data_IF_414426784843
#
_entry.id   IF_414426784843
#
_cell.length_a   1.000
_cell.length_b   1.000
_cell.length_c   1.000
_cell.angle_alpha   90.00
_cell.angle_beta   90.00
_cell.angle_gamma   90.00
#
_symmetry.space_group_name_H-M   'P 1'
#
loop_
_entity.id
_entity.type
_entity.pdbx_description
1 polymer ?
#
# COMPACT_ATOMS: atom_id res chain seq x y z
N UNK A 1 -11.43 -20.96 -37.77
CA UNK A 1 -10.55 -20.69 -36.59
C UNK A 1 -10.85 -19.57 -35.35
N UNK A 2 -11.49 -19.75 -34.52
CA UNK A 2 -11.82 -18.79 -33.87
C UNK A 2 -10.72 -17.82 -33.04
N UNK A 3 -10.75 -16.90 -32.43
CA UNK A 3 -10.93 -15.94 -31.28
C UNK A 3 -11.06 -14.43 -31.61
N UNK A 4 -12.26 -14.65 -30.43
CA UNK A 4 -12.91 -13.20 -29.92
C UNK A 4 -12.83 -13.06 -28.33
N UNK A 5 -11.87 -12.52 -27.61
CA UNK A 5 -12.85 -11.81 -26.38
C UNK A 5 -11.33 -11.10 -25.78
N UNK A 6 -10.94 -9.80 -26.27
CA UNK A 6 -10.56 -8.64 -25.43
C UNK A 6 -11.35 -7.42 -25.75
N UNK A 7 -11.99 -7.14 -25.84
CA UNK A 7 -13.39 -6.34 -26.03
C UNK A 7 -14.34 -5.96 -25.14
N UNK A 8 -14.55 -6.67 -23.87
CA UNK A 8 -15.54 -6.03 -22.72
C UNK A 8 -14.72 -5.98 -21.48
N UNK A 9 -13.57 -4.43 -21.65
CA UNK A 9 -13.59 -3.86 -20.52
C UNK A 9 -13.37 -2.14 -20.26
N UNK A 10 -13.77 -1.94 -21.80
CA UNK A 10 -13.48 -0.54 -22.13
C UNK A 10 -14.80 0.52 -22.15
N UNK A 11 -16.16 -0.13 -21.96
CA UNK A 11 -17.25 0.41 -21.85
C UNK A 11 -18.25 0.21 -20.19
N UNK A 12 -17.47 0.34 -19.08
CA UNK A 12 -18.06 0.30 -17.70
C UNK A 12 -17.97 1.56 -17.18
N UNK A 13 -17.49 2.52 -18.16
CA UNK A 13 -17.03 4.04 -17.37
C UNK A 13 -17.99 5.23 -17.51
N UNK A 14 -19.05 5.03 -18.21
CA UNK A 14 -20.05 5.82 -18.45
C UNK A 14 -21.34 5.42 -17.54
N UNK A 15 -21.14 6.24 -16.27
CA UNK A 15 -22.15 6.17 -15.36
C UNK A 15 -21.96 5.93 -13.64
N UNK A 16 -21.25 6.77 -13.49
CA UNK A 16 -21.03 7.30 -11.74
C UNK A 16 -20.41 8.45 -11.54
N UNK A 17 -21.56 9.34 -11.42
CA UNK A 17 -20.70 10.71 -10.85
C UNK A 17 -20.80 10.93 -9.14
N UNK A 18 -19.30 9.82 -9.07
CA UNK A 18 -18.64 9.96 -7.70
C UNK A 18 -17.46 9.80 -8.20
N UNK A 19 -17.01 10.40 -9.52
CA UNK A 19 -15.04 10.48 -9.61
C UNK A 19 -14.83 11.63 -9.36
N UNK A 20 -15.34 12.60 -8.60
CA UNK A 20 -15.08 13.55 -8.76
C UNK A 20 -13.47 14.34 -8.05
N UNK A 21 -13.11 13.43 -7.06
CA UNK A 21 -11.86 13.85 -6.19
C UNK A 21 -10.77 13.53 -7.16
N UNK A 22 -10.98 12.53 -8.21
CA UNK A 22 -9.47 11.94 -9.09
C UNK A 22 -9.55 12.70 -10.64
N UNK A 23 -10.47 13.00 -11.43
CA UNK A 23 -10.45 13.86 -12.24
C UNK A 23 -9.61 15.22 -11.97
N UNK A 24 -9.76 15.69 -10.61
CA UNK A 24 -8.76 16.62 -10.23
C UNK A 24 -7.43 15.81 -9.77
N UNK A 25 -7.09 14.51 -9.89
CA UNK A 25 -5.94 13.59 -9.62
C UNK A 25 -4.75 13.72 -10.64
N UNK A 26 -5.63 13.07 -11.66
CA UNK A 26 -5.13 13.37 -12.96
C UNK A 26 -4.67 14.11 -13.92
N UNK A 27 -5.20 15.48 -13.56
CA UNK A 27 -5.17 16.66 -14.25
C UNK A 27 -3.97 17.68 -13.36
N UNK A 28 -4.24 17.54 -11.88
CA UNK A 28 -3.75 18.32 -11.13
C UNK A 28 -2.16 18.46 -11.13
N UNK A 29 -1.86 16.92 -11.80
CA UNK A 29 -0.09 17.13 -12.31
C UNK A 29 0.29 18.20 -13.06
N UNK A 30 -0.52 18.43 -13.79
CA UNK A 30 -0.07 19.55 -15.13
C UNK A 30 0.33 21.05 -14.51
N UNK A 31 -1.28 21.31 -13.76
CA UNK A 31 -1.94 22.87 -13.33
C UNK A 31 -1.47 22.75 -12.23
N UNK A 32 -2.10 22.36 -11.35
CA UNK A 32 -1.74 22.63 -9.53
C UNK A 32 -0.56 23.58 -9.45
N UNK A 33 0.48 22.59 -9.89
CA UNK A 33 2.03 22.75 -9.27
C UNK A 33 2.40 24.35 -10.01
N UNK A 34 2.17 24.61 -11.01
CA UNK A 34 2.40 25.67 -11.69
C UNK A 34 2.10 27.20 -10.62
N UNK A 35 1.67 27.19 -9.82
CA UNK A 35 0.61 28.60 -8.97
C UNK A 35 1.07 28.36 -7.68
N UNK A 36 1.69 27.68 -6.85
CA UNK A 36 1.97 27.36 -5.84
C UNK A 36 3.44 27.39 -5.41
N UNK A 37 4.20 27.33 -6.78
CA UNK A 37 6.10 27.96 -6.63
C UNK A 37 6.21 29.10 -7.66
N UNK A 38 5.17 29.67 -7.86
CA UNK A 38 5.30 30.74 -8.57
C UNK A 38 5.41 31.94 -8.26
N UNK A 39 4.89 32.27 -6.33
CA UNK A 39 5.27 33.06 -5.81
C UNK A 39 6.69 33.34 -5.26
N UNK A 40 7.55 32.25 -5.47
CA UNK A 40 8.97 32.26 -4.93
C UNK A 40 9.82 31.84 -6.33
N UNK A 41 9.74 32.03 -7.54
CA UNK A 41 11.23 31.32 -8.24
C UNK A 41 10.53 32.17 -9.53
N UNK A 42 11.66 32.46 -9.52
CA UNK A 42 12.10 33.76 -11.26
C UNK A 42 12.07 32.57 -11.96
N UNK A 43 11.62 32.96 -12.92
CA UNK A 43 11.52 31.76 -14.27
C UNK A 43 12.77 31.82 -14.72
N UNK A 44 13.54 31.00 -14.03
CA UNK A 44 15.33 30.67 -14.85
C UNK A 44 16.21 29.48 -13.32
N UNK A 45 15.31 28.98 -12.96
CA UNK A 45 16.05 27.94 -11.74
C UNK A 45 16.03 26.44 -12.31
N UNK A 46 17.58 26.53 -13.01
CA UNK A 46 18.18 25.18 -13.30
C UNK A 46 17.29 23.73 -12.46
N UNK A 47 17.48 22.54 -13.44
CA UNK A 47 16.49 21.28 -12.38
C UNK A 47 17.55 20.99 -11.37
N UNK A 48 18.64 21.37 -11.36
CA UNK A 48 19.68 21.03 -10.12
C UNK A 48 18.78 21.36 -9.10
N UNK A 49 18.45 23.03 -8.93
CA UNK A 49 17.70 23.16 -7.68
C UNK A 49 16.24 22.27 -6.85
N UNK A 50 15.65 22.02 -7.83
CA UNK A 50 14.42 21.68 -7.39
C UNK A 50 14.81 20.37 -7.25
N UNK A 51 16.13 19.36 -7.28
CA UNK A 51 16.18 18.34 -6.71
C UNK A 51 16.88 18.54 -5.51
N UNK A 52 17.59 19.43 -5.17
CA UNK A 52 18.16 20.37 -3.63
C UNK A 52 17.30 20.45 -2.88
N UNK A 53 16.34 21.19 -3.25
CA UNK A 53 14.99 21.60 -2.16
C UNK A 53 14.27 20.06 -1.85
N UNK A 54 14.30 19.45 -2.65
CA UNK A 54 13.70 17.66 -2.52
C UNK A 54 14.02 16.94 -1.16
N UNK A 55 16.09 16.92 -1.56
CA UNK A 55 16.58 16.47 -1.06
C UNK A 55 16.71 17.33 0.75
N UNK A 56 16.59 18.35 0.76
CA UNK A 56 16.64 18.84 2.05
C UNK A 56 15.29 18.73 2.82
N UNK A 57 14.15 18.43 1.58
CA UNK A 57 12.92 18.50 2.55
C UNK A 57 13.16 16.66 3.24
N UNK A 58 13.18 15.96 1.96
CA UNK A 58 13.73 14.33 2.90
C UNK A 58 14.52 14.19 4.09
N UNK A 59 16.04 15.33 4.19
CA UNK A 59 16.67 15.25 5.15
C UNK A 59 16.36 15.18 6.71
N UNK A 60 14.95 16.67 6.22
CA UNK A 60 14.61 17.14 7.23
C UNK A 60 13.35 16.53 8.00
N UNK A 61 12.38 15.93 7.08
CA UNK A 61 11.91 14.75 7.36
C UNK A 61 12.35 13.31 8.59
N UNK A 62 13.51 12.84 7.96
CA UNK A 62 13.95 11.71 8.25
C UNK A 62 14.72 12.34 9.95
N UNK A 63 14.95 13.43 9.69
CA UNK A 63 15.84 14.08 11.15
C UNK A 63 14.61 14.40 12.26
N UNK A 64 13.48 14.36 11.54
CA UNK A 64 12.63 14.80 12.60
C UNK A 64 11.50 13.07 13.25
N UNK A 65 12.12 12.44 12.30
CA UNK A 65 11.22 10.75 12.25
C UNK A 65 11.68 10.34 13.62
N UNK A 66 10.11 10.62 14.45
CA UNK A 66 10.47 9.31 15.93
C UNK A 66 11.56 8.06 15.91
N UNK A 67 12.00 7.60 16.49
CA UNK A 67 13.06 6.32 16.23
C UNK A 67 12.23 5.00 16.49
N UNK A 68 10.91 4.77 16.94
CA UNK A 68 10.58 4.29 16.96
C UNK A 68 9.58 3.76 15.62
N UNK A 69 9.42 4.88 14.56
CA UNK A 69 9.07 4.48 13.22
C UNK A 69 10.30 4.52 12.57
N UNK A 70 11.43 4.50 12.80
CA UNK A 70 12.45 4.09 12.20
C UNK A 70 13.03 2.54 12.28
N UNK A 71 12.65 2.35 13.34
CA UNK A 71 12.79 1.16 13.97
C UNK A 71 12.31 0.14 12.86
N UNK A 72 10.48 0.68 12.96
CA UNK A 72 10.10 0.10 11.68
C UNK A 72 10.60 -0.15 10.21
N UNK A 73 10.63 0.98 10.12
CA UNK A 73 11.40 0.96 8.71
C UNK A 73 12.30 0.10 8.52
N UNK A 74 13.43 0.61 8.74
CA UNK A 74 14.51 -0.25 8.97
C UNK A 74 14.43 -1.71 9.53
N UNK A 75 13.54 -2.10 10.36
CA UNK A 75 13.29 -3.82 9.97
C UNK A 75 12.81 -4.15 8.46
N UNK A 76 11.49 -3.32 8.11
CA UNK A 76 11.21 -3.75 6.78
C UNK A 76 11.58 -3.65 5.24
N UNK A 77 12.37 -2.76 5.43
CA UNK A 77 13.80 -2.39 4.26
C UNK A 77 14.48 -2.23 5.19
N UNK A 78 15.50 -3.73 4.88
CA UNK A 78 16.58 -3.25 5.46
C UNK A 78 17.92 -2.94 4.82
N UNK A 79 17.83 -2.56 3.18
CA UNK A 79 18.41 -1.13 2.91
C UNK A 79 17.93 0.26 2.70
N UNK A 80 17.46 0.15 3.84
CA UNK A 80 16.80 1.66 4.17
C UNK A 80 17.82 2.76 3.79
N UNK A 81 18.78 2.77 4.63
CA UNK A 81 19.36 3.61 4.62
C UNK A 81 20.58 3.75 3.24
N UNK A 82 20.67 2.52 2.57
CA UNK A 82 21.15 2.38 1.10
C UNK A 82 20.40 3.51 0.20
N UNK A 83 19.10 3.32 0.59
CA UNK A 83 17.74 2.92 -0.60
C UNK A 83 17.58 4.88 -0.86
N UNK A 84 17.88 5.45 0.64
CA UNK A 84 17.65 6.60 0.70
C UNK A 84 18.50 7.60 -0.08
N UNK A 85 19.88 6.93 -0.10
CA UNK A 85 20.73 7.54 -0.47
C UNK A 85 20.98 7.75 -1.89
N UNK A 86 20.80 6.39 -2.88
CA UNK A 86 21.11 5.93 -3.90
C UNK A 86 19.87 6.21 -4.84
N UNK A 87 18.68 6.63 -4.48
CA UNK A 87 17.50 6.69 -4.95
C UNK A 87 17.13 5.48 -5.63
N UNK A 88 17.36 4.31 -5.04
CA UNK A 88 17.70 3.09 -6.12
C UNK A 88 16.15 2.17 -5.51
N UNK A 89 15.76 1.10 -6.05
CA UNK A 89 14.34 0.23 -6.17
C UNK A 89 14.38 -0.42 -4.84
N UNK A 90 15.21 -0.67 -4.21
CA UNK A 90 16.03 -1.36 -2.83
C UNK A 90 15.59 -2.89 -3.09
N UNK A 91 16.14 -3.93 -2.72
CA UNK A 91 16.35 -5.02 -2.94
C UNK A 91 14.48 -5.82 -2.26
N UNK A 92 13.96 -6.42 -3.01
CA UNK A 92 12.78 -7.56 -2.88
C UNK A 92 13.43 -8.00 -1.63
N UNK A 93 12.55 -8.27 -0.36
CA UNK A 93 12.84 -9.12 0.73
C UNK A 93 12.07 -10.51 0.90
N UNK A 94 12.70 -11.26 1.10
CA UNK A 94 11.50 -12.62 1.05
C UNK A 94 10.90 -12.99 2.09
N UNK A 95 10.99 -11.91 3.45
CA UNK A 95 10.12 -11.84 4.60
C UNK A 95 8.72 -11.35 4.04
N UNK A 96 8.67 -10.40 3.39
CA UNK A 96 7.48 -10.23 2.68
C UNK A 96 6.20 -10.87 2.18
N UNK A 97 6.83 -11.96 1.17
CA UNK A 97 5.82 -12.29 1.00
C UNK A 97 6.72 -13.88 0.82
N UNK A 98 6.40 -14.70 2.12
CA UNK A 98 7.10 -15.98 2.69
C UNK A 98 7.03 -17.18 1.16
N UNK A 99 7.19 -17.43 0.35
CA UNK A 99 7.06 -18.41 -0.83
C UNK A 99 8.43 -18.76 -1.13
N UNK A 100 9.42 -18.38 0.00
CA UNK A 100 10.80 -18.40 -0.19
C UNK A 100 11.28 -19.87 0.06
N UNK A 101 12.84 -20.26 -0.07
CA UNK A 101 13.22 -21.68 0.18
C UNK A 101 12.82 -22.48 1.81
N UNK A 102 12.48 -21.70 2.83
CA UNK A 102 12.30 -22.10 3.48
C UNK A 102 10.85 -22.13 4.19
N UNK A 103 9.91 -22.18 3.40
CA UNK A 103 8.49 -21.65 3.39
C UNK A 103 7.57 -21.86 4.01
N UNK A 104 7.03 -22.43 4.98
CA UNK A 104 6.09 -21.85 6.09
C UNK A 104 6.73 -21.73 7.50
N UNK A 105 7.95 -22.32 7.51
CA UNK A 105 9.00 -22.40 9.06
C UNK A 105 9.30 -21.38 8.62
N UNK A 106 10.14 -20.67 7.54
CA UNK A 106 10.67 -19.26 7.17
C UNK A 106 10.03 -17.94 7.76
N UNK A 107 8.11 -18.40 7.38
CA UNK A 107 6.97 -17.18 7.72
C UNK A 107 6.69 -17.35 9.22
N UNK A 108 6.89 -18.18 9.88
CA UNK A 108 6.62 -18.16 11.21
C UNK A 108 7.95 -17.54 12.26
N UNK A 109 8.80 -17.53 11.79
CA UNK A 109 10.07 -16.68 12.61
C UNK A 109 10.51 -15.75 11.94
N UNK A 110 9.73 -15.06 11.01
CA UNK A 110 9.55 -14.14 10.69
C UNK A 110 8.19 -13.34 11.72
N UNK A 111 7.22 -13.89 11.98
CA UNK A 111 6.01 -13.69 12.64
C UNK A 111 6.28 -13.22 14.26
N UNK A 112 7.27 -14.75 14.87
CA UNK A 112 7.43 -14.41 15.61
C UNK A 112 8.73 -13.29 16.53
N UNK A 113 9.56 -13.00 15.02
CA UNK A 113 10.53 -11.53 15.53
C UNK A 113 9.59 -10.62 15.68
N UNK A 114 8.21 -9.98 14.48
CA UNK A 114 7.64 -9.03 14.34
C UNK A 114 7.50 -8.91 15.85
N UNK A 115 6.42 -9.90 15.89
CA UNK A 115 5.51 -9.86 17.47
C UNK A 115 6.06 -9.60 18.77
N UNK A 116 7.22 -10.09 18.39
CA UNK A 116 8.23 -9.62 19.95
C UNK A 116 8.70 -8.20 20.17
N UNK A 117 8.73 -7.30 18.71
CA UNK A 117 10.10 -6.23 18.43
C UNK A 117 8.73 -5.38 18.48
N UNK A 118 8.00 -5.37 17.81
CA UNK A 118 6.81 -4.64 17.35
C UNK A 118 5.17 -4.59 18.15
N UNK A 119 5.22 -5.13 19.26
CA UNK A 119 3.25 -5.87 19.59
C UNK A 119 3.57 -4.33 20.76
N UNK A 120 4.60 -4.07 21.09
CA UNK A 120 4.45 -2.85 22.36
C UNK A 120 4.31 -1.24 21.17
N UNK A 121 5.11 -1.17 20.07
CA UNK A 121 4.64 0.26 19.60
C UNK A 121 3.31 -0.06 18.48
N UNK A 122 2.86 -1.14 18.20
CA UNK A 122 1.55 -2.04 17.51
C UNK A 122 0.48 -1.16 18.94
N UNK A 123 0.35 -1.84 20.25
CA UNK A 123 -0.87 -1.84 21.13
C UNK A 123 -0.89 -0.30 21.36
N UNK A 124 0.93 0.49 21.06
CA UNK A 124 0.56 2.11 21.56
C UNK A 124 0.14 2.64 20.19
N UNK A 125 -0.44 2.16 19.05
CA UNK A 125 -0.66 2.70 17.99
C UNK A 125 -2.13 2.85 17.64
N UNK A 126 -2.79 1.31 18.58
CA UNK A 126 -3.83 0.92 17.91
C UNK A 126 -4.81 1.06 19.57
N UNK A 127 -4.38 1.90 20.31
CA UNK A 127 -5.59 1.96 21.87
C UNK A 127 -6.11 3.07 21.85
N UNK A 128 -7.30 2.98 22.37
CA UNK A 128 -8.36 3.80 21.92
C UNK A 128 -8.44 4.81 22.70
N UNK A 129 -8.48 6.22 21.86
CA UNK A 129 -8.05 7.23 22.14
C UNK A 129 -7.10 8.59 22.13
N UNK A 130 -5.84 7.63 21.16
CA UNK A 130 -5.07 8.66 20.49
C UNK A 130 -5.67 9.26 19.11
N UNK A 131 -6.93 8.54 18.56
CA UNK A 131 -6.82 9.43 17.65
C UNK A 131 -6.30 9.57 16.46
N UNK A 132 -5.78 8.63 15.98
CA UNK A 132 -4.98 8.64 14.48
C UNK A 132 -3.52 8.60 15.00
N UNK A 133 -2.98 8.71 16.36
CA UNK A 133 -1.38 8.88 17.19
C UNK A 133 -1.00 7.69 17.30
N UNK A 134 -0.40 7.03 16.90
CA UNK A 134 0.95 6.99 17.57
C UNK A 134 1.42 7.80 18.59
N UNK A 135 1.31 7.48 19.77
CA UNK A 135 1.92 9.21 20.80
C UNK A 135 3.53 9.59 20.48
N UNK A 136 3.52 10.83 19.52
CA UNK A 136 4.47 11.29 19.40
C UNK A 136 4.80 11.10 17.44
N UNK A 137 4.14 10.04 16.46
CA UNK A 137 4.35 10.05 15.19
C UNK A 137 2.83 11.15 14.61
N UNK A 138 3.44 12.32 13.91
CA UNK A 138 2.80 13.04 12.87
C UNK A 138 2.73 12.02 11.42
N UNK A 139 1.44 11.33 11.14
CA UNK A 139 1.44 10.65 9.93
C UNK A 139 0.92 11.81 9.00
N UNK A 140 0.54 12.70 9.54
CA UNK A 140 -0.24 13.67 8.53
C UNK A 140 0.94 14.57 7.87
N UNK A 141 1.98 14.76 8.61
CA UNK A 141 3.42 15.54 7.57
C UNK A 141 4.34 15.00 7.60
N UNK A 142 5.01 14.04 8.63
CA UNK A 142 6.27 13.37 8.70
C UNK A 142 5.91 11.44 7.29
N UNK A 143 6.11 12.23 6.27
CA UNK A 143 6.27 10.79 4.93
C UNK A 143 6.74 9.25 6.12
N UNK A 144 7.63 9.51 6.60
CA UNK A 144 8.47 8.32 7.31
C UNK A 144 7.97 7.55 8.30
N UNK A 145 7.04 8.32 9.10
CA UNK A 145 6.23 7.94 10.14
C UNK A 145 4.91 7.22 9.39
N UNK A 146 4.54 8.22 8.69
CA UNK A 146 3.13 7.56 7.56
C UNK A 146 3.31 5.94 7.01
N UNK A 147 4.59 6.06 6.45
CA UNK A 147 4.74 4.77 5.76
C UNK A 147 4.82 3.51 6.89
N UNK A 148 5.65 4.25 7.93
CA UNK A 148 6.08 3.12 9.17
C UNK A 148 4.66 2.91 9.31
N UNK A 149 3.28 3.57 9.70
CA UNK A 149 2.36 3.43 10.66
C UNK A 149 1.61 2.55 9.61
N UNK A 150 1.28 2.48 8.45
CA UNK A 150 1.22 2.03 7.07
C UNK A 150 1.60 0.49 7.47
N UNK A 151 2.74 0.04 7.38
CA UNK A 151 3.79 -1.16 7.86
C UNK A 151 2.89 -1.64 9.06
N UNK A 152 3.12 -0.72 10.17
CA UNK A 152 2.93 -1.89 11.86
C UNK A 152 1.03 -2.08 11.35
N UNK A 153 0.23 -1.35 10.85
CA UNK A 153 -0.91 -1.54 11.22
C UNK A 153 -1.39 -2.71 9.89
N UNK A 154 -1.07 -2.43 8.62
CA UNK A 154 -1.51 -3.08 7.34
C UNK A 154 -0.38 -4.90 7.72
N UNK A 155 0.91 -4.56 7.51
CA UNK A 155 1.52 -5.97 7.17
C UNK A 155 1.60 -6.41 8.79
N UNK A 156 2.62 -5.76 9.63
CA UNK A 156 2.92 -6.16 10.82
C UNK A 156 1.74 -6.72 11.42
N UNK A 157 0.60 -6.54 11.60
CA UNK A 157 -0.81 -7.07 12.00
C UNK A 157 -0.86 -8.00 11.45
N UNK A 158 -0.58 -8.39 10.02
CA UNK A 158 -0.96 -9.75 9.60
C UNK A 158 0.06 -11.14 9.66
N UNK A 159 1.27 -10.67 10.15
CA UNK A 159 2.36 -11.44 10.62
C UNK A 159 1.93 -12.07 12.04
N UNK A 160 1.62 -10.80 12.59
CA UNK A 160 1.38 -10.91 14.08
C UNK A 160 0.15 -11.54 14.88
N UNK A 161 -0.64 -11.76 13.97
CA UNK A 161 -1.75 -11.98 13.84
C UNK A 161 -2.73 -13.16 12.94
N UNK A 162 -2.08 -13.97 12.13
CA UNK A 162 -1.97 -15.02 11.33
C UNK A 162 -3.13 -15.95 11.86
N UNK A 163 -4.39 -15.74 10.73
CA UNK A 163 -5.58 -17.09 11.16
C UNK A 163 -6.45 -16.32 12.07
N UNK A 164 -6.30 -14.86 12.63
CA UNK A 164 -6.92 -14.56 13.58
C UNK A 164 -7.67 -13.51 13.12
N UNK A 165 -9.06 -13.06 13.82
CA UNK A 165 -9.50 -11.78 13.56
C UNK A 165 -9.10 -10.31 13.72
N UNK A 166 -7.52 -10.35 14.70
CA UNK A 166 -6.57 -9.49 14.89
C UNK A 166 -5.95 -8.67 13.71
N UNK A 167 -5.70 -9.62 12.64
CA UNK A 167 -5.01 -8.97 11.69
C UNK A 167 -5.31 -8.33 11.07
N UNK A 168 -7.07 -7.77 10.90
CA UNK A 168 -7.59 -6.81 9.91
C UNK A 168 -8.42 -5.85 10.92
N UNK A 169 -8.18 -5.98 11.96
CA UNK A 169 -9.14 -5.23 12.60
C UNK A 169 -8.98 -3.79 12.87
N UNK A 170 -8.12 -3.39 12.71
CA UNK A 170 -7.19 -1.94 12.34
C UNK A 170 -6.69 -1.86 11.19
N UNK A 171 -7.22 -2.40 10.04
CA UNK A 171 -7.40 -1.96 8.23
C UNK A 171 -7.82 -0.72 7.91
N UNK A 172 -8.79 -0.10 8.67
CA UNK A 172 -8.86 1.13 7.98
C UNK A 172 -8.27 2.45 8.83
N UNK A 173 -7.56 2.10 9.77
CA UNK A 173 -6.48 3.26 10.32
C UNK A 173 -5.38 3.14 9.06
N UNK A 174 -4.68 1.99 8.70
CA UNK A 174 -3.65 1.74 7.78
C UNK A 174 -4.33 2.63 6.12
N UNK A 175 -5.46 2.46 5.74
CA UNK A 175 -6.37 2.64 4.69
C UNK A 175 -6.90 4.69 4.71
N UNK A 176 -6.64 5.03 6.13
CA UNK A 176 -6.86 6.62 6.10
C UNK A 176 -5.27 6.92 5.95
N UNK A 177 -4.44 5.90 6.59
CA UNK A 177 -2.98 6.82 6.65
C UNK A 177 -2.61 6.65 5.23
N UNK A 178 -2.94 5.53 3.83
CA UNK A 178 -2.47 5.72 2.59
C UNK A 178 -3.74 6.65 2.19
N UNK A 179 -4.57 6.69 2.32
CA UNK A 179 -5.04 8.30 1.42
C UNK A 179 -4.46 9.53 1.84
N UNK A 180 -3.73 9.60 3.00
CA UNK A 180 -3.07 11.03 3.59
C UNK A 180 -2.30 10.35 2.55
N UNK A 181 -1.35 9.52 2.73
CA UNK A 181 -0.15 9.20 1.41
C UNK A 181 -0.41 9.90 0.13
N UNK A 182 -1.15 9.32 -0.53
CA UNK A 182 -1.42 9.93 -1.77
C UNK A 182 -1.95 11.42 -1.75
N UNK A 183 -2.92 11.66 -1.61
CA UNK A 183 -2.99 12.78 -1.12
C UNK A 183 -2.13 14.01 -0.66
N UNK A 184 -1.31 13.92 -0.10
CA UNK A 184 -0.14 14.96 -0.12
C UNK A 184 0.98 14.71 -0.94
N UNK A 185 0.66 13.26 -2.12
CA UNK A 185 2.10 12.84 -3.16
C UNK A 185 3.33 12.19 -2.03
N UNK A 186 3.22 12.10 -0.66
CA UNK A 186 4.20 11.56 -0.37
C UNK A 186 5.24 10.27 -0.96
N UNK A 187 4.17 9.14 -1.45
CA UNK A 187 5.22 8.26 -2.44
C UNK A 187 5.70 8.79 -3.42
N UNK A 188 5.46 9.80 -3.76
CA UNK A 188 5.79 10.24 -5.10
C UNK A 188 7.59 10.96 -4.82
N UNK A 189 7.64 11.68 -3.74
CA UNK A 189 8.82 12.73 -3.77
C UNK A 189 9.44 11.73 -3.11
N UNK A 190 8.93 11.07 -1.80
CA UNK A 190 10.00 10.40 -0.19
C UNK A 190 10.16 8.97 -0.82
N UNK A 191 9.71 8.44 -1.34
CA UNK A 191 9.88 6.79 -1.51
C UNK A 191 10.38 6.48 -3.08
N UNK A 192 10.71 5.48 -3.04
CA UNK A 192 11.46 4.32 -4.37
C UNK A 192 11.16 3.14 -4.14
N UNK A 193 11.30 2.20 -5.07
CA UNK A 193 10.97 1.07 -5.99
C UNK A 193 9.54 0.38 -4.43
N UNK A 194 10.52 -0.39 -3.69
CA UNK A 194 9.58 -1.30 -3.10
C UNK A 194 8.33 -0.36 -2.04
N UNK A 195 9.45 0.38 -1.53
CA UNK A 195 8.32 1.25 -0.88
C UNK A 195 7.12 2.28 -1.14
N UNK A 196 6.78 2.43 -2.29
CA UNK A 196 5.72 2.39 -3.03
C UNK A 196 4.92 1.52 -3.21
N UNK A 197 5.28 -0.03 -2.74
CA UNK A 197 4.01 -0.85 -2.95
C UNK A 197 3.25 -1.09 -1.38
N UNK A 198 4.02 -1.11 -0.40
CA UNK A 198 3.19 -0.99 0.56
C UNK A 198 2.52 -0.05 1.09
N UNK A 199 2.62 1.27 0.19
CA UNK A 199 1.70 2.66 0.64
C UNK A 199 -0.09 1.94 -0.24
N UNK A 200 -0.05 0.90 -0.93
CA UNK A 200 -1.46 1.06 -1.74
C UNK A 200 -1.90 -0.03 -1.25
N UNK A 201 -0.99 -1.12 -0.30
CA UNK A 201 -2.26 -2.44 0.12
C UNK A 201 -3.07 -2.08 0.87
N UNK A 202 -3.37 -1.20 1.88
CA UNK A 202 -4.14 -1.20 2.92
C UNK A 202 -5.37 -0.83 1.61
N UNK A 203 -5.12 -0.48 0.46
CA UNK A 203 -6.53 0.30 -0.82
C UNK A 203 -7.16 -1.76 -1.45
N UNK A 204 -5.53 -2.21 -1.77
CA UNK A 204 -6.36 -3.24 -2.03
C UNK A 204 -6.92 -4.59 -0.92
N UNK A 205 -6.71 -3.79 0.24
CA UNK A 205 -7.48 -4.95 1.33
C UNK A 205 -8.36 -4.37 1.82
N UNK A 206 -8.80 -3.46 1.53
CA UNK A 206 -9.83 -2.62 1.63
C UNK A 206 -11.30 -3.19 0.90
N UNK A 207 -12.79 -3.47 1.57
CA UNK A 207 -14.04 -3.95 0.99
C UNK A 207 -14.49 -3.55 0.19
N UNK A 208 -13.96 -1.77 -0.27
CA UNK A 208 -14.48 -0.93 -1.27
C UNK A 208 -14.29 -0.91 -2.26
N UNK A 209 -15.09 -1.46 -3.58
CA UNK A 209 -15.31 -1.43 -5.39
C UNK A 209 -14.01 0.26 -5.27
N UNK A 210 -14.39 1.28 -5.11
CA UNK A 210 -13.40 2.36 -5.29
C UNK A 210 -12.28 1.85 -4.85
N UNK A 211 -11.75 1.83 -3.18
CA UNK A 211 -10.33 1.38 -2.88
C UNK A 211 -9.57 0.38 -3.87
N UNK A 212 -10.75 -0.64 -4.31
CA UNK A 212 -9.92 -1.33 -5.25
C UNK A 212 -9.31 -1.19 -6.99
N UNK A 213 -10.51 0.12 -7.47
CA UNK A 213 -9.58 0.58 -8.20
C UNK A 213 -8.98 1.53 -8.64
N UNK A 214 -8.80 2.50 -7.15
CA UNK A 214 -7.67 3.16 -6.76
C UNK A 214 -6.16 2.42 -6.66
N UNK A 215 -5.79 0.92 -6.11
CA UNK A 215 -5.39 -0.03 -5.99
C UNK A 215 -4.60 -0.08 -7.95
N UNK A 216 -5.38 -0.30 -8.29
CA UNK A 216 -5.00 -0.91 -9.64
C UNK A 216 -4.49 0.38 -10.80
N UNK A 217 -5.26 1.41 -10.28
CA UNK A 217 -4.50 2.66 -11.59
C UNK A 217 -3.01 3.31 -10.66
N UNK A 218 -2.69 2.94 -9.29
CA UNK A 218 -1.82 2.99 -8.79
C UNK A 218 -0.53 2.01 -9.15
N UNK A 219 -0.76 0.77 -8.97
CA UNK A 219 -0.07 -0.23 -9.54
C UNK A 219 0.59 -0.55 -10.91
N UNK A 220 -0.80 0.44 -12.28
CA UNK A 220 -0.67 0.54 -13.32
C UNK A 220 0.50 1.42 -13.39
N UNK A 221 0.35 2.13 -12.60
CA UNK A 221 1.21 3.93 -13.04
C UNK A 221 2.43 3.44 -12.60
N UNK A 222 2.99 2.59 -11.45
CA UNK A 222 3.87 2.34 -10.76
C UNK A 222 5.23 1.25 -11.99
N UNK A 223 4.05 -0.10 -12.46
CA UNK A 223 4.68 -0.66 -13.70
C UNK A 223 4.88 0.03 -15.59
N UNK A 224 4.42 0.80 -15.41
CA UNK A 224 4.11 1.98 -16.87
C UNK A 224 5.69 3.27 -16.07
N UNK A 225 6.30 3.27 -14.86
CA UNK A 225 7.26 4.10 -14.48
C UNK A 225 8.22 3.96 -15.92
N UNK A 226 9.00 4.19 -16.35
CA UNK A 226 10.66 4.33 -17.25
C UNK A 226 11.45 3.59 -16.07
N UNK A 227 11.52 4.04 -14.98
CA UNK A 227 12.66 3.70 -14.47
C UNK A 227 12.31 1.92 -13.86
N UNK A 228 11.11 1.46 -14.04
CA UNK A 228 10.77 0.49 -13.19
C UNK A 228 10.13 -0.65 -14.37
N UNK A 229 10.07 -0.42 -15.47
CA UNK A 229 8.94 -0.69 -15.89
C UNK A 229 9.07 -2.56 -16.02
N UNK A 230 7.57 -2.96 -15.55
CA UNK A 230 7.24 -4.17 -15.43
C UNK A 230 7.88 -4.99 -14.12
N UNK A 231 8.73 -3.83 -13.73
CA UNK A 231 9.00 -4.34 -12.21
C UNK A 231 7.93 -5.50 -11.33
N UNK A 232 6.52 -4.77 -10.69
CA UNK A 232 5.62 -5.21 -9.85
C UNK A 232 4.45 -5.68 -10.76
N UNK A 233 5.00 -6.50 -11.70
CA UNK A 233 4.03 -6.98 -12.49
C UNK A 233 2.86 -8.15 -11.12
N UNK A 234 3.74 -8.95 -10.72
CA UNK A 234 3.08 -9.77 -9.87
C UNK A 234 2.15 -9.12 -8.63
N UNK A 235 2.68 -7.40 -8.78
CA UNK A 235 2.26 -6.88 -7.27
C UNK A 235 0.62 -6.43 -8.25
N UNK A 236 0.81 -6.00 -9.59
CA UNK A 236 -0.71 -5.94 -10.34
C UNK A 236 -1.40 -6.61 -10.23
N UNK A 237 -0.58 -8.30 -10.55
CA UNK A 237 -1.54 -9.26 -10.92
C UNK A 237 -2.36 -9.28 -9.65
N UNK A 238 -1.97 -9.71 -8.30
CA UNK A 238 -2.65 -9.71 -7.34
C UNK A 238 -3.18 -8.45 -6.80
N UNK A 239 -3.43 -7.07 -7.15
CA UNK A 239 -4.11 -5.88 -7.52
C UNK A 239 -5.47 -6.62 -8.30
N UNK A 240 -5.39 -6.86 -9.40
CA UNK A 240 -6.41 -7.85 -10.22
C UNK A 240 -7.36 -8.86 -9.40
N UNK A 241 -6.88 -9.65 -8.76
CA UNK A 241 -7.01 -10.68 -8.04
C UNK A 241 -7.90 -10.33 -7.20
N UNK A 242 -7.48 -8.85 -6.01
CA UNK A 242 -8.33 -8.23 -5.07
C UNK A 242 -9.77 -7.80 -6.11
N UNK A 243 -9.48 -6.85 -6.30
CA UNK A 243 -10.58 -6.62 -6.90
C UNK A 243 -11.41 -7.34 -7.97
N UNK A 244 -11.30 -8.28 -8.53
CA UNK A 244 -12.45 -9.38 -8.76
C UNK A 244 -13.16 -9.84 -7.93
N UNK A 245 -12.62 -10.29 -6.63
CA UNK A 245 -13.12 -10.52 -5.44
C UNK A 245 -14.59 -9.87 -4.78
N UNK A 246 -13.83 -8.69 -4.91
CA UNK A 246 -14.40 -7.17 -4.67
C UNK A 246 -15.39 -6.83 -5.46
N UNK A 247 -15.32 -6.95 -6.59
CA UNK A 247 -16.33 -7.07 -7.95
C UNK A 247 -17.39 -7.79 -7.50
N UNK A 248 -17.25 -9.72 -7.27
CA UNK A 248 -17.87 -10.67 -7.16
C UNK A 248 -18.59 -10.16 -6.15
N UNK A 249 -18.19 -10.16 -4.61
CA UNK A 249 -19.10 -10.37 -3.80
C UNK A 249 -19.12 -9.21 -2.88
N UNK A 250 -18.61 -8.25 -2.77
CA UNK A 250 -18.94 -7.01 -2.28
C UNK A 250 -17.43 -7.02 -0.84
N UNK A 251 -16.91 -7.81 -0.54
CA UNK A 251 -15.88 -8.16 0.64
C UNK A 251 -15.39 -9.51 0.10
N UNK A 252 -14.30 -10.13 1.09
CA UNK A 252 -13.25 -10.92 1.05
C UNK A 252 -13.81 -12.51 2.05
N UNK A 253 -14.64 -13.17 1.06
CA UNK A 253 -15.23 -14.41 1.90
C UNK A 253 -14.26 -15.10 2.83
N UNK A 254 -12.78 -14.96 2.23
CA UNK A 254 -12.39 -15.86 3.25
C UNK A 254 -12.08 -15.11 4.47
N UNK A 255 -12.52 -13.70 4.56
CA UNK A 255 -12.39 -12.79 6.14
C UNK A 255 -13.95 -13.38 6.85
N UNK A 256 -15.28 -14.36 6.24
CA UNK A 256 -16.55 -14.27 6.74
C UNK A 256 -16.42 -14.92 8.75
N UNK A 257 -16.14 -16.41 8.62
CA UNK A 257 -15.96 -16.73 9.85
C UNK A 257 -15.49 -15.81 10.85
N UNK A 258 -14.07 -15.13 10.27
CA UNK A 258 -13.25 -14.93 11.36
C UNK A 258 -13.76 -13.42 11.63
N UNK A 259 -14.98 -12.80 10.74
CA UNK A 259 -15.36 -11.40 11.26
C UNK A 259 -16.87 -11.55 11.29
N UNK A 260 -17.36 -12.88 11.76
CA UNK A 260 -18.93 -13.45 12.57
C UNK A 260 -20.11 -13.06 11.44
N UNK A 261 -19.55 -13.39 10.22
CA UNK A 261 -20.34 -13.05 8.74
C UNK A 261 -20.45 -14.66 8.14
N UNK A 262 -21.73 -14.54 8.35
CA UNK A 262 -22.71 -15.85 7.72
C UNK A 262 -21.66 -15.70 6.02
N UNK A 263 -21.32 -17.12 5.95
CA UNK A 263 -21.12 -16.80 3.40
C UNK A 263 -22.45 -17.26 2.82
N UNK A 264 -22.87 -16.84 1.80
CA UNK A 264 -23.88 -17.13 0.55
C UNK A 264 -23.21 -18.69 -0.07
N UNK A 265 -24.30 -19.19 -0.45
CA UNK A 265 -23.61 -20.37 -1.16
C UNK A 265 -22.63 -20.40 -2.22
N UNK A 266 -22.64 -19.04 -3.02
CA UNK A 266 -21.52 -18.19 -3.81
C UNK A 266 -20.31 -18.46 -3.14
N UNK A 267 -20.37 -18.04 -1.94
CA UNK A 267 -18.92 -17.60 -1.83
C UNK A 267 -18.43 -19.37 -0.78
N UNK A 268 -19.72 -19.84 -0.34
CA UNK A 268 -19.43 -21.09 0.14
C UNK A 268 -18.24 -22.12 -1.00
N UNK A 269 -19.27 -22.09 -2.39
CA UNK A 269 -18.47 -22.70 -3.58
C UNK A 269 -17.18 -22.44 -3.85
N UNK A 270 -17.07 -20.83 -3.54
CA UNK A 270 -15.98 -19.77 -3.99
C UNK A 270 -14.98 -20.79 -2.76
N UNK A 271 -15.12 -20.73 -1.68
CA UNK A 271 -14.13 -21.04 -0.47
C UNK A 271 -13.68 -22.78 -0.66
N UNK A 272 -14.36 -23.75 -1.71
CA UNK A 272 -14.71 -25.05 -1.95
C UNK A 272 -13.72 -25.09 -3.01
N UNK A 273 -13.31 -23.96 -4.08
CA UNK A 273 -12.63 -24.15 -5.01
C UNK A 273 -10.82 -23.54 -5.21
N UNK A 274 -10.57 -23.42 -3.62
CA UNK A 274 -9.22 -23.07 -3.93
C UNK A 274 -8.19 -23.74 -4.12
N UNK A 275 -7.98 -22.74 -5.39
CA UNK A 275 -6.72 -23.52 -6.46
C UNK A 275 -6.83 -24.15 -7.61
N UNK A 276 -8.58 -24.14 -7.87
CA UNK A 276 -8.63 -24.40 -8.92
C UNK A 276 -8.46 -23.48 -10.28
N UNK A 277 -8.15 -24.05 -11.59
CA UNK A 277 -7.61 -23.12 -12.60
C UNK A 277 -8.91 -22.57 -13.22
N UNK A 278 -8.52 -20.90 -13.15
CA UNK A 278 -9.40 -19.97 -13.19
C UNK A 278 -10.15 -19.07 -11.70
N UNK A 279 -9.88 -19.77 -10.68
CA UNK A 279 -10.69 -19.35 -9.21
C UNK A 279 -9.21 -18.83 -8.48
N UNK A 280 -9.27 -17.37 -8.03
CA UNK A 280 -8.54 -16.79 -7.77
C UNK A 280 -8.49 -16.88 -6.42
N UNK A 281 -7.71 -17.03 -5.20
CA UNK A 281 -7.12 -17.31 -4.30
C UNK A 281 -6.73 -15.87 -3.58
N UNK A 282 -7.65 -14.91 -3.28
CA UNK A 282 -7.12 -13.61 -2.41
C UNK A 282 -6.63 -13.78 -1.46
N UNK A 283 -6.41 -14.78 -0.69
CA UNK A 283 -5.59 -15.28 0.93
C UNK A 283 -4.43 -15.25 0.65
N UNK A 284 -3.98 -15.74 -0.47
CA UNK A 284 -2.40 -16.08 -0.52
C UNK A 284 -2.10 -14.60 -1.52
N UNK A 285 -1.02 -13.34 -0.68
CA UNK A 285 0.07 -12.98 -0.91
C UNK A 285 1.38 -13.85 -1.35
#
# INVERSE_FOLDING_TARGET
MSQPTYRLLCSLALGVACILPFARFAAADENVFAGQLSETLDEGANGTACADVTFKARQRHLASTDPAAMTVLRFWFEEWDEDMIEGGKGRYNEKWFPHGAKGIEGSKEVDRIIRERFMTIFEAATNEGSGHLVQGWDIRSNPYENLAFILLIDQFARNMFRGTERSYRHDHLALQAARINLQKCFYSFYFTGYQKLFVVYPFMHDEELNSQIISLLYLRRLNEDDDHQFEFLNAFEKGMEHFQIILMFGRFPHRNVRRGRPSTAQEETYLERYGEPGFIDGSKW
#
